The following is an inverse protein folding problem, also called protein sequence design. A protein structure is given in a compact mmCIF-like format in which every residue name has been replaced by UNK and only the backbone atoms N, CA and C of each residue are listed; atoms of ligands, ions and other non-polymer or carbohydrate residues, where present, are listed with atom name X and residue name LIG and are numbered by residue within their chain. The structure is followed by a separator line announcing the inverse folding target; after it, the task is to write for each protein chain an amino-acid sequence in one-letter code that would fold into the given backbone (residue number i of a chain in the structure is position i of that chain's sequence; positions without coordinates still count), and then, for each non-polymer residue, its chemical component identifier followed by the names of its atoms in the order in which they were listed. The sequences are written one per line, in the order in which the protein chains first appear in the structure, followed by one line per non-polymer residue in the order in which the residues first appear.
data_IF_111934428711
#
_entry.id   IF_111934428711
#
_cell.length_a   1.000
_cell.length_b   1.000
_cell.length_c   1.000
_cell.angle_alpha   90.00
_cell.angle_beta   90.00
_cell.angle_gamma   90.00
#
_symmetry.space_group_name_H-M   'P 1'
#
loop_
_entity.id
_entity.type
_entity.pdbx_description
1 polymer ?
#
# COMPACT_ATOMS: atom_id res chain seq x y z
N UNK A 1 -21.62 13.56 -25.94
CA UNK A 1 -20.61 12.82 -26.02
C UNK A 1 -18.97 13.92 -26.88
N UNK A 2 -18.43 14.51 -25.90
CA UNK A 2 -17.22 15.23 -26.05
C UNK A 2 -16.39 16.03 -24.85
N UNK A 3 -15.24 15.06 -24.59
CA UNK A 3 -14.55 15.67 -23.32
C UNK A 3 -12.98 14.65 -23.66
N UNK A 4 -12.25 15.60 -24.31
CA UNK A 4 -11.02 14.74 -24.01
C UNK A 4 -10.32 14.96 -22.57
N UNK A 5 -10.92 14.08 -21.84
CA UNK A 5 -10.97 13.71 -20.29
C UNK A 5 -9.18 13.13 -20.42
N UNK A 6 -8.51 13.97 -20.02
CA UNK A 6 -6.86 13.32 -20.00
C UNK A 6 -6.71 13.94 -18.26
N UNK A 7 -7.76 12.60 -17.19
CA UNK A 7 -7.43 12.35 -15.68
C UNK A 7 -6.51 11.35 -15.56
N UNK A 8 -6.12 11.27 -14.46
CA UNK A 8 -5.07 10.20 -13.86
C UNK A 8 -5.80 8.38 -14.59
N UNK A 9 -7.45 8.74 -14.07
CA UNK A 9 -7.33 7.12 -14.66
C UNK A 9 -7.50 6.96 -15.90
N UNK A 10 -8.03 7.69 -17.01
CA UNK A 10 -8.07 7.50 -18.06
C UNK A 10 -6.66 7.37 -19.21
N UNK A 11 -5.66 7.97 -18.20
CA UNK A 11 -4.25 7.83 -18.95
C UNK A 11 -3.85 6.76 -18.38
N UNK A 12 -3.57 6.30 -17.16
CA UNK A 12 -2.86 5.20 -16.50
C UNK A 12 -3.88 3.90 -17.41
N UNK A 13 -5.03 3.86 -17.74
CA UNK A 13 -5.78 2.41 -18.22
C UNK A 13 -5.20 2.55 -19.69
N UNK A 14 -4.67 3.58 -20.14
CA UNK A 14 -4.31 3.26 -21.48
C UNK A 14 -2.76 3.03 -21.63
N UNK A 15 -2.00 2.96 -20.53
CA UNK A 15 -1.44 2.68 -19.90
C UNK A 15 -0.98 0.96 -18.93
N UNK A 16 -2.32 0.48 -19.18
CA UNK A 16 -2.55 -0.85 -18.40
C UNK A 16 -1.81 -0.79 -17.33
N UNK A 17 -1.96 0.29 -16.17
CA UNK A 17 -1.37 0.42 -15.07
C UNK A 17 -3.33 1.02 -14.40
N UNK A 18 -2.69 0.56 -12.97
CA UNK A 18 -3.96 0.83 -12.35
C UNK A 18 -3.16 2.41 -11.24
N UNK A 19 -3.99 3.08 -11.22
CA UNK A 19 -4.06 4.50 -10.39
C UNK A 19 -4.79 4.62 -9.16
N UNK A 20 -4.40 4.83 -8.07
CA UNK A 20 -5.06 4.90 -7.17
C UNK A 20 -4.77 5.27 -5.80
N UNK A 21 -5.29 5.23 -4.82
CA UNK A 21 -5.06 6.42 -3.55
C UNK A 21 -5.97 5.20 -1.99
N UNK A 22 -4.95 5.67 -1.25
CA UNK A 22 -5.66 5.28 0.27
C UNK A 22 -6.87 6.23 0.27
N UNK A 23 -8.04 5.92 0.84
CA UNK A 23 -9.39 6.26 1.44
C UNK A 23 -9.55 6.21 2.45
N UNK A 24 -10.16 7.29 2.94
CA UNK A 24 -10.56 7.59 4.65
C UNK A 24 -11.98 7.45 4.62
N UNK A 25 -12.93 6.67 5.47
CA UNK A 25 -14.44 6.71 5.55
C UNK A 25 -15.29 8.09 5.50
N UNK A 26 -14.67 8.56 6.18
CA UNK A 26 -15.19 9.70 6.84
C UNK A 26 -15.22 10.98 5.80
N UNK A 27 -14.29 11.67 4.77
CA UNK A 27 -14.48 11.88 3.48
C UNK A 27 -15.45 11.32 2.51
N UNK A 28 -15.30 9.65 2.30
CA UNK A 28 -16.02 9.38 1.47
C UNK A 28 -17.31 9.49 1.79
N UNK A 29 -17.72 9.02 3.26
CA UNK A 29 -18.98 9.64 3.42
C UNK A 29 -19.43 11.13 3.69
N UNK A 30 -18.77 11.92 4.09
CA UNK A 30 -19.75 13.49 4.56
C UNK A 30 -19.45 14.14 3.05
N UNK A 31 -18.04 14.32 2.09
CA UNK A 31 -17.27 14.94 1.36
C UNK A 31 -17.88 14.95 -0.07
N UNK A 32 -18.72 15.45 -0.56
CA UNK A 32 -19.01 15.53 -1.61
C UNK A 32 -17.87 15.73 -2.98
N UNK A 33 -16.81 16.58 -2.30
CA UNK A 33 -15.97 17.63 -3.36
C UNK A 33 -14.65 15.90 -3.58
N UNK A 34 -14.73 15.57 -2.65
CA UNK A 34 -13.82 14.22 -2.09
C UNK A 34 -13.97 13.05 -3.35
N UNK A 35 -15.81 13.13 -2.89
CA UNK A 35 -16.21 11.92 -4.19
C UNK A 35 -15.84 12.39 -5.54
N UNK A 36 -16.29 13.37 -6.12
CA UNK A 36 -16.36 14.17 -7.38
C UNK A 36 -14.45 13.65 -7.85
N UNK A 37 -13.77 13.97 -6.86
CA UNK A 37 -11.95 13.75 -7.28
C UNK A 37 -11.73 12.35 -7.38
N UNK A 38 -12.26 11.55 -6.16
CA UNK A 38 -11.60 10.35 -6.33
C UNK A 38 -12.14 9.39 -7.63
N UNK A 39 -13.78 9.68 -7.84
CA UNK A 39 -14.09 9.13 -9.02
C UNK A 39 -13.86 9.46 -10.21
N UNK A 40 -12.98 10.99 -10.30
CA UNK A 40 -12.70 11.21 -11.24
C UNK A 40 -11.30 10.64 -11.56
N UNK A 41 -10.47 10.70 -11.08
CA UNK A 41 -9.00 10.29 -11.01
C UNK A 41 -8.73 8.50 -10.79
N UNK A 42 -9.03 8.18 -10.37
CA UNK A 42 -8.93 6.86 -9.50
C UNK A 42 -9.63 5.30 -10.09
N UNK A 43 -8.64 4.22 -10.46
CA UNK A 43 -10.02 3.17 -10.67
C UNK A 43 -9.43 1.87 -10.09
N UNK A 44 -8.44 2.44 -8.68
CA UNK A 44 -8.08 1.16 -7.42
C UNK A 44 -8.05 2.09 -6.14
N UNK A 45 -8.62 1.45 -5.14
CA UNK A 45 -8.41 2.10 -3.63
C UNK A 45 -8.32 1.06 -3.05
N UNK A 46 -8.14 1.65 -1.56
CA UNK A 46 -7.18 0.64 -0.36
C UNK A 46 -7.72 1.78 0.71
N UNK A 47 -8.11 0.74 1.42
CA UNK A 47 -9.01 1.72 2.71
C UNK A 47 -8.20 1.72 3.94
N UNK A 48 -8.42 3.01 4.41
CA UNK A 48 -6.78 3.35 5.24
C UNK A 48 -7.02 2.63 6.45
N UNK A 49 -7.86 2.30 7.25
CA UNK A 49 -8.52 2.11 8.25
C UNK A 49 -9.25 0.79 8.66
N UNK A 50 -10.29 0.70 7.71
CA UNK A 50 -11.41 -0.04 8.08
C UNK A 50 -11.33 -1.84 7.78
N UNK A 51 -10.17 -2.07 7.07
CA UNK A 51 -9.57 -3.65 6.57
C UNK A 51 -8.41 -3.81 7.73
N UNK A 52 -8.17 -3.29 8.51
CA UNK A 52 -6.78 -3.47 9.62
C UNK A 52 -7.21 -4.38 10.72
N UNK A 53 -6.80 -5.58 11.26
CA UNK A 53 -7.10 -6.42 12.06
C UNK A 53 -8.40 -5.45 13.04
N UNK A 54 -7.49 -4.66 14.03
CA UNK A 54 -8.60 -4.35 15.17
C UNK A 54 -9.76 -3.80 14.80
N UNK A 55 -10.01 -2.95 13.26
CA UNK A 55 -11.45 -2.88 13.06
C UNK A 55 -12.21 -3.83 12.13
N UNK A 56 -11.44 -4.86 11.48
CA UNK A 56 -12.51 -6.33 11.32
C UNK A 56 -13.01 -7.01 12.44
N UNK A 57 -11.80 -7.21 13.72
CA UNK A 57 -12.05 -8.23 14.59
C UNK A 57 -12.19 -7.53 16.06
N UNK A 58 -12.65 -6.63 16.25
CA UNK A 58 -12.41 -5.74 17.70
C UNK A 58 -12.94 -6.58 19.11
N UNK A 59 -13.45 -8.21 18.70
CA UNK A 59 -13.17 -8.62 20.12
C UNK A 59 -13.07 -10.35 18.87
N UNK A 60 -12.81 -10.98 20.48
CA UNK A 60 -12.70 -12.44 19.70
C UNK A 60 -14.04 -13.10 19.62
N UNK A 61 -13.59 -13.70 18.46
CA UNK A 61 -14.97 -14.29 17.59
C UNK A 61 -15.88 -13.47 17.14
N UNK A 62 -15.70 -12.05 17.53
CA UNK A 62 -16.82 -11.32 16.76
C UNK A 62 -16.34 -10.17 15.08
N UNK A 63 -16.71 -10.38 14.11
CA UNK A 63 -16.17 -9.56 13.47
C UNK A 63 -17.09 -8.64 12.70
N UNK A 64 -16.52 -7.56 12.52
CA UNK A 64 -17.77 -5.85 11.86
C UNK A 64 -16.79 -5.84 10.63
N UNK A 65 -17.61 -6.23 9.75
CA UNK A 65 -17.51 -6.51 8.21
C UNK A 65 -18.29 -4.59 7.61
N UNK A 66 -19.10 -4.75 8.02
CA UNK A 66 -20.24 -3.50 7.81
C UNK A 66 -19.43 -2.01 6.94
N UNK A 67 -18.69 -1.47 7.68
CA UNK A 67 -17.56 -0.74 6.80
C UNK A 67 -17.12 -0.50 5.62
N UNK A 68 -16.50 -1.96 5.76
CA UNK A 68 -15.51 -2.59 4.65
C UNK A 68 -16.50 -3.17 3.39
N UNK A 69 -17.24 -3.63 4.32
CA UNK A 69 -18.69 -3.71 2.49
C UNK A 69 -19.52 -2.77 1.65
N UNK A 70 -19.51 -2.15 2.76
CA UNK A 70 -20.05 -0.58 2.50
C UNK A 70 -18.56 0.09 1.25
N UNK A 71 -17.71 0.32 1.74
CA UNK A 71 -16.52 0.55 1.09
C UNK A 71 -16.78 0.17 -0.58
N UNK A 72 -16.36 -1.60 -0.23
CA UNK A 72 -15.89 -2.30 -1.21
C UNK A 72 -17.37 -2.27 -2.12
N UNK A 73 -18.33 -2.08 -1.65
CA UNK A 73 -19.94 -1.71 -2.85
C UNK A 73 -19.59 -0.20 -3.40
N UNK A 74 -19.87 0.83 -2.53
CA UNK A 74 -19.07 1.71 -3.24
C UNK A 74 -18.00 1.74 -4.37
N UNK A 75 -16.95 1.24 -4.24
CA UNK A 75 -15.96 0.96 -5.15
C UNK A 75 -16.20 0.59 -6.50
N UNK A 76 -17.17 -0.54 -6.53
CA UNK A 76 -17.69 -1.76 -7.62
C UNK A 76 -18.34 -0.63 -8.46
N UNK A 77 -19.81 0.32 -7.24
CA UNK A 77 -20.50 0.53 -8.48
C UNK A 77 -19.94 1.85 -8.91
N UNK A 78 -19.08 2.04 -8.91
CA UNK A 78 -17.68 3.55 -9.59
C UNK A 78 -16.42 2.91 -10.39
N UNK A 79 -16.86 1.66 -10.47
CA UNK A 79 -15.42 0.75 -11.02
C UNK A 79 -14.34 0.88 -10.66
N UNK A 80 -14.25 1.08 -9.62
CA UNK A 80 -12.87 1.23 -8.96
C UNK A 80 -12.38 -0.64 -8.39
N UNK A 81 -11.38 -1.02 -8.69
CA UNK A 81 -10.80 -1.93 -7.80
C UNK A 81 -10.26 -1.86 -6.50
N UNK A 82 -10.15 -3.10 -5.17
CA UNK A 82 -10.11 -2.65 -4.36
C UNK A 82 -9.30 -3.15 -3.62
N UNK A 83 -7.68 -2.70 -2.88
CA UNK A 83 -7.20 -3.21 -2.68
C UNK A 83 -7.09 -3.70 -1.09
N UNK A 84 -6.81 -4.56 -0.21
CA UNK A 84 -7.32 -4.84 1.03
C UNK A 84 -5.79 -5.01 1.92
N UNK A 85 -6.41 -3.97 2.69
CA UNK A 85 -5.27 -3.52 3.30
C UNK A 85 -5.08 -3.29 4.96
N UNK A 86 -5.15 -4.26 5.98
CA UNK A 86 -4.25 -5.36 5.47
C UNK A 86 -4.39 -6.67 6.64
N UNK A 87 -4.02 -7.90 6.30
CA UNK A 87 -4.71 -8.87 7.35
C UNK A 87 -3.58 -9.40 8.80
N UNK A 88 -2.29 -9.32 8.30
CA UNK A 88 -1.52 -9.34 9.48
C UNK A 88 -0.18 -8.01 9.53
N UNK A 89 -0.46 -7.30 10.56
CA UNK A 89 0.57 -5.95 10.90
C UNK A 89 1.07 -6.25 12.49
N UNK A 90 1.96 -5.36 12.77
CA UNK A 90 2.39 -5.45 14.06
C UNK A 90 1.51 -4.00 14.60
N UNK A 91 1.00 -3.09 14.08
CA UNK A 91 -0.07 -2.37 14.63
C UNK A 91 -1.73 -2.24 13.94
N UNK A 92 -2.54 -1.51 15.17
CA UNK A 92 -3.89 -1.69 14.57
C UNK A 92 -4.39 -3.21 15.19
N UNK A 93 -4.10 -3.52 15.64
CA UNK A 93 -4.22 -5.37 16.21
C UNK A 93 -4.98 -5.04 17.58
N UNK A 94 -6.22 -6.12 17.47
CA UNK A 94 -7.14 -5.55 18.66
C UNK A 94 -6.45 -6.09 20.35
N UNK A 95 -7.24 -4.76 20.96
CA UNK A 95 -6.89 -5.02 22.87
C UNK A 95 -6.37 -6.35 23.14
N UNK A 96 -8.08 -6.97 22.28
CA UNK A 96 -8.33 -8.51 23.21
C UNK A 96 -6.81 -9.46 22.58
N UNK A 97 -6.18 -8.98 21.76
CA UNK A 97 -5.28 -10.11 21.22
C UNK A 97 -3.98 -9.78 21.89
N UNK A 98 -3.00 -7.98 22.12
CA UNK A 98 -2.16 -8.10 22.39
C UNK A 98 -2.19 -8.03 24.02
N UNK A 99 -3.26 -7.59 24.96
CA UNK A 99 -3.53 -8.29 26.10
C UNK A 99 -3.81 -9.49 26.81
N UNK A 100 -4.33 -10.06 25.33
CA UNK A 100 -4.34 -11.77 25.86
C UNK A 100 -3.02 -12.37 26.13
N UNK A 101 -2.88 -13.79 26.95
CA UNK A 101 -1.87 -14.53 27.09
C UNK A 101 -2.10 -15.96 26.25
N UNK A 102 -1.45 -16.19 25.53
CA UNK A 102 -1.46 -17.00 24.13
C UNK A 102 -0.14 -17.90 24.22
N UNK A 103 -0.57 -18.99 23.84
CA UNK A 103 0.12 -20.27 23.51
C UNK A 103 0.39 -19.96 22.29
N UNK A 104 1.71 -20.71 21.63
CA UNK A 104 2.19 -20.65 20.39
C UNK A 104 1.00 -20.97 19.04
N UNK A 105 0.14 -22.46 19.95
CA UNK A 105 -1.21 -22.88 19.00
C UNK A 105 -1.86 -21.91 19.23
N UNK A 106 -2.54 -21.57 20.19
CA UNK A 106 -3.82 -20.68 19.76
C UNK A 106 -3.15 -19.55 19.30
N UNK A 107 -1.91 -18.67 19.15
CA UNK A 107 -1.65 -17.63 18.32
C UNK A 107 -1.73 -17.99 16.65
N UNK A 108 -0.90 -19.24 16.54
CA UNK A 108 -1.65 -19.89 14.97
C UNK A 108 -3.01 -19.80 14.73
N UNK A 109 -3.63 -20.50 15.80
CA UNK A 109 -5.68 -20.55 15.37
C UNK A 109 -5.95 -19.35 15.52
N UNK A 110 -5.61 -17.94 16.39
CA UNK A 110 -6.30 -17.15 15.88
C UNK A 110 -5.92 -16.53 14.64
N UNK A 111 -4.40 -16.50 14.43
CA UNK A 111 -3.83 -15.96 12.62
C UNK A 111 -4.97 -16.69 12.01
N UNK A 112 -4.55 -17.72 12.00
CA UNK A 112 -5.80 -18.99 10.80
C UNK A 112 -6.68 -18.58 11.12
N UNK A 113 -7.83 -18.36 11.90
CA UNK A 113 -9.44 -17.85 11.99
C UNK A 113 -9.60 -16.83 11.30
N UNK A 114 -8.95 -15.87 11.49
CA UNK A 114 -8.86 -14.40 10.95
C UNK A 114 -8.35 -14.34 9.56
N UNK A 115 -7.39 -15.47 9.05
CA UNK A 115 -6.95 -14.76 7.65
C UNK A 115 -8.22 -15.72 6.73
N UNK A 116 -8.48 -16.61 7.16
CA UNK A 116 -9.80 -17.51 6.42
C UNK A 116 -10.50 -16.65 6.45
N UNK A 117 -11.22 -16.19 7.87
CA UNK A 117 -12.60 -15.66 7.79
C UNK A 117 -12.74 -13.69 7.26
N UNK A 118 -11.91 -13.63 7.18
CA UNK A 118 -11.29 -12.36 6.28
C UNK A 118 -11.80 -12.29 4.90
N UNK A 119 -10.71 -13.43 4.44
CA UNK A 119 -10.23 -13.45 2.73
C UNK A 119 -11.73 -14.53 2.44
N UNK A 120 -12.35 -14.90 3.30
CA UNK A 120 -13.08 -15.85 3.04
C UNK A 120 -14.43 -14.71 2.63
N UNK A 121 -14.63 -14.09 3.65
CA UNK A 121 -15.88 -13.26 3.04
C UNK A 121 -15.43 -11.87 1.82
N UNK A 122 -14.58 -11.08 1.49
CA UNK A 122 -14.03 -10.84 0.35
C UNK A 122 -13.84 -11.70 -0.82
N UNK A 123 -13.76 -13.44 -0.90
CA UNK A 123 -13.42 -13.76 -1.90
C UNK A 123 -14.04 -13.40 -3.45
N UNK A 124 -13.00 -12.72 -4.18
CA UNK A 124 -13.20 -13.15 -5.26
C UNK A 124 -13.91 -11.34 -5.61
N UNK A 125 -13.88 -10.51 -4.55
CA UNK A 125 -14.41 -9.31 -4.73
C UNK A 125 -13.01 -8.27 -4.35
N UNK A 126 -11.52 -8.20 -4.38
CA UNK A 126 -10.34 -7.20 -4.14
C UNK A 126 -10.16 -8.02 -5.30
N UNK A 127 -8.67 -6.65 -6.09
CA UNK A 127 -7.70 -7.28 -6.87
C UNK A 127 -6.49 -7.58 -6.35
N UNK A 128 -6.09 -7.28 -4.86
CA UNK A 128 -5.17 -8.06 -4.31
C UNK A 128 -5.24 -7.52 -2.74
N UNK A 129 -4.82 -8.40 -1.91
CA UNK A 129 -4.42 -8.15 -0.28
C UNK A 129 -2.99 -7.61 0.01
N UNK A 130 -2.57 -7.10 0.58
CA UNK A 130 -1.46 -6.96 2.11
C UNK A 130 -2.27 -8.03 2.88
N UNK A 131 -1.05 -9.09 2.93
CA UNK A 131 -1.24 -10.51 3.71
C UNK A 131 -0.18 -10.21 4.68
N UNK A 132 1.00 -9.80 4.76
CA UNK A 132 1.82 -9.16 5.74
C UNK A 132 2.02 -7.70 5.32
N UNK A 133 1.95 -6.81 6.75
CA UNK A 133 2.62 -5.54 6.29
C UNK A 133 3.94 -5.67 7.26
N UNK A 134 5.12 -4.80 6.72
CA UNK A 134 6.29 -4.69 7.80
C UNK A 134 7.22 -5.23 8.32
N UNK A 135 7.35 -6.85 7.99
CA UNK A 135 7.37 -7.99 9.03
C UNK A 135 9.34 -7.55 9.10
N UNK A 136 9.75 -6.61 8.02
CA UNK A 136 11.36 -6.99 8.27
C UNK A 136 11.61 -5.30 9.18
N UNK A 137 12.37 -5.91 9.67
CA UNK A 137 12.93 -4.41 10.40
C UNK A 137 13.35 -3.45 9.72
N UNK A 138 13.50 -2.63 10.53
CA UNK A 138 14.10 -1.13 9.62
C UNK A 138 15.42 -1.03 9.70
N UNK A 139 15.98 -1.97 10.62
CA UNK A 139 17.81 -1.71 10.96
C UNK A 139 17.96 -3.05 11.30
N UNK A 140 19.39 -3.88 10.92
CA UNK A 140 19.67 -5.03 10.79
C UNK A 140 20.29 -4.96 12.45
N UNK A 141 19.79 -4.49 13.10
CA UNK A 141 20.55 -4.13 14.50
C UNK A 141 20.81 -5.45 14.71
N UNK A 142 22.82 -6.20 14.57
CA UNK A 142 22.82 -7.42 14.94
C UNK A 142 22.50 -8.55 13.94
N UNK A 143 21.85 -8.36 12.92
CA UNK A 143 21.88 -9.00 11.76
C UNK A 143 20.17 -10.13 12.07
N UNK A 144 19.57 -8.97 12.44
CA UNK A 144 17.96 -9.43 12.27
C UNK A 144 17.10 -8.88 11.39
N UNK A 145 17.17 -10.17 11.02
CA UNK A 145 15.91 -9.36 9.74
C UNK A 145 14.65 -9.29 9.91
N UNK A 146 13.78 -9.78 10.75
CA UNK A 146 12.43 -9.89 11.31
C UNK A 146 12.26 -8.59 12.39
N UNK A 147 11.02 -8.14 12.24
CA UNK A 147 10.05 -7.08 13.21
C UNK A 147 9.83 -7.93 14.06
N UNK A 148 9.96 -7.36 15.73
CA UNK A 148 9.83 -8.10 16.90
C UNK A 148 7.99 -7.56 17.08
N UNK A 149 7.12 -8.55 16.91
CA UNK A 149 5.50 -8.90 16.98
C UNK A 149 5.24 -9.62 17.51
N UNK A 150 4.02 -9.84 18.13
CA UNK A 150 3.04 -10.55 18.64
C UNK A 150 2.93 -12.07 17.89
N UNK A 151 3.22 -11.67 16.43
CA UNK A 151 3.34 -12.96 15.88
C UNK A 151 4.35 -13.43 15.65
N UNK A 152 5.72 -12.47 15.15
CA UNK A 152 7.52 -13.12 15.29
C UNK A 152 8.02 -13.48 16.75
N UNK A 153 7.05 -12.99 17.72
CA UNK A 153 7.73 -13.57 19.16
C UNK A 153 7.17 -14.64 19.65
N UNK A 154 5.63 -14.54 19.54
CA UNK A 154 4.43 -15.52 19.67
C UNK A 154 4.68 -16.55 18.71
N UNK A 155 4.51 -16.79 17.55
CA UNK A 155 4.49 -18.22 16.98
C UNK A 155 5.82 -18.13 16.24
N UNK A 156 6.71 -17.08 15.95
CA UNK A 156 8.29 -17.15 14.84
C UNK A 156 8.12 -16.86 13.83
N UNK A 157 9.25 -17.00 13.04
CA UNK A 157 9.32 -15.98 11.66
C UNK A 157 8.62 -16.80 10.69
N UNK A 158 7.58 -18.53 10.79
CA UNK A 158 7.18 -18.92 9.98
C UNK A 158 5.81 -18.63 9.65
N UNK A 159 5.38 -17.36 10.68
CA UNK A 159 3.72 -16.79 10.77
C UNK A 159 3.97 -16.57 9.41
N UNK A 160 4.71 -15.50 8.39
CA UNK A 160 4.71 -14.90 7.08
C UNK A 160 4.52 -16.16 6.22
N UNK A 161 5.16 -16.97 6.52
CA UNK A 161 4.43 -18.30 5.41
C UNK A 161 3.39 -18.57 5.58
N UNK A 162 2.96 -19.50 6.85
CA UNK A 162 1.70 -19.47 7.15
C UNK A 162 0.46 -18.58 6.57
N UNK A 163 0.78 -16.87 6.82
CA UNK A 163 0.02 -16.56 6.48
C UNK A 163 -0.28 -16.35 4.79
N UNK A 164 0.06 -16.29 4.04
CA UNK A 164 0.42 -16.28 2.40
C UNK A 164 -0.40 -17.87 2.25
N UNK A 165 -0.24 -18.85 2.85
CA UNK A 165 -1.05 -20.63 2.42
C UNK A 165 -2.65 -20.27 3.09
N UNK A 166 -2.57 -19.62 3.76
CA UNK A 166 -4.05 -19.67 4.28
C UNK A 166 -4.70 -18.47 3.47
N UNK A 167 -4.07 -17.62 3.17
CA UNK A 167 -5.08 -16.73 2.63
C UNK A 167 -5.21 -16.91 1.01
N UNK A 168 -4.31 -17.92 0.51
CA UNK A 168 -4.66 -18.51 -0.65
C UNK A 168 -5.12 -19.58 -0.39
N UNK A 169 -5.30 -20.18 0.75
CA UNK A 169 -6.21 -21.68 0.56
C UNK A 169 -7.76 -20.90 1.16
N UNK A 170 -8.00 -19.75 1.64
CA UNK A 170 -9.31 -19.01 1.66
C UNK A 170 -10.10 -18.64 -0.25
N UNK A 171 -8.87 -17.73 -1.11
CA UNK A 171 -9.19 -17.31 -2.02
C UNK A 171 -7.74 -17.13 -2.96
N UNK A 172 -7.95 -18.52 -3.59
CA UNK A 172 -6.52 -18.94 -4.79
C UNK A 172 -6.70 -17.88 -5.53
N UNK A 173 -7.80 -16.88 -6.04
CA UNK A 173 -8.02 -16.13 -7.37
C UNK A 173 -6.90 -15.33 -6.74
N UNK A 174 -6.99 -14.06 -5.63
CA UNK A 174 -6.40 -13.07 -5.36
C UNK A 174 -5.24 -13.03 -5.60
N UNK A 175 -4.34 -11.97 -5.97
CA UNK A 175 -3.10 -11.53 -5.85
C UNK A 175 -2.76 -11.41 -4.32
N UNK A 176 -1.61 -11.90 -4.08
CA UNK A 176 -0.65 -11.67 -2.21
C UNK A 176 -0.22 -11.19 -2.17
N UNK A 177 0.21 -10.21 -2.02
CA UNK A 177 1.32 -8.97 -1.78
C UNK A 177 2.25 -8.95 -0.26
N UNK A 178 3.08 -8.96 -0.23
CA UNK A 178 3.98 -8.86 0.74
C UNK A 178 4.27 -6.83 0.98
N UNK A 179 3.89 -6.26 1.95
CA UNK A 179 4.37 -4.35 1.20
C UNK A 179 4.89 -4.10 2.85
N UNK A 180 5.81 -3.16 2.19
CA UNK A 180 6.73 -2.22 3.43
C UNK A 180 7.34 -0.92 2.69
N UNK A 181 7.60 -0.06 4.01
CA UNK A 181 8.22 1.06 3.41
C UNK A 181 10.20 0.58 3.73
N UNK A 182 10.40 1.60 3.31
CA UNK A 182 12.09 1.72 2.87
C UNK A 182 12.72 0.32 2.28
N UNK A 183 11.92 -0.04 1.61
CA UNK A 183 12.63 -1.18 0.86
C UNK A 183 12.32 -0.54 -0.51
N UNK A 184 12.63 -0.04 -1.08
CA UNK A 184 11.87 0.68 -2.36
C UNK A 184 13.30 0.41 -3.55
N UNK A 185 14.03 1.17 -2.81
CA UNK A 185 15.45 0.92 -3.73
C UNK A 185 16.56 -0.60 -3.11
N UNK A 186 17.41 0.11 -3.82
CA UNK A 186 18.95 -0.71 -3.07
C UNK A 186 19.35 -0.97 -1.32
N UNK A 187 19.82 -1.56 -0.63
CA UNK A 187 20.06 -1.30 0.61
C UNK A 187 19.43 -2.16 1.87
N UNK A 188 20.12 -2.75 3.10
CA UNK A 188 19.53 -3.46 3.71
C UNK A 188 18.22 -3.97 3.75
N UNK A 189 17.59 -3.05 3.93
CA UNK A 189 16.08 -3.47 4.20
C UNK A 189 15.19 -4.47 2.69
N UNK A 190 15.45 -3.92 1.84
CA UNK A 190 15.04 -4.17 0.66
C UNK A 190 16.03 -5.50 0.11
N UNK A 191 17.07 -5.69 0.71
CA UNK A 191 17.86 -7.05 0.75
C UNK A 191 17.48 -8.25 1.62
N UNK A 192 16.91 -8.14 2.53
CA UNK A 192 16.10 -8.66 3.51
C UNK A 192 14.56 -9.17 3.09
N UNK A 193 14.38 -8.06 2.68
CA UNK A 193 12.57 -8.51 2.01
C UNK A 193 13.06 -9.44 1.15
N UNK A 194 13.91 -8.89 -0.28
CA UNK A 194 14.42 -10.33 -1.37
C UNK A 194 14.81 -11.00 -1.17
N UNK A 195 15.25 -11.67 -0.30
CA UNK A 195 15.83 -12.54 0.46
C UNK A 195 14.85 -13.58 0.78
N UNK A 196 13.79 -12.84 1.91
CA UNK A 196 12.82 -13.46 2.50
C UNK A 196 11.90 -13.92 1.30
N UNK A 197 11.63 -13.55 0.39
CA UNK A 197 10.45 -13.37 -0.59
C UNK A 197 11.23 -14.16 -1.71
N UNK A 198 12.56 -14.59 -1.71
CA UNK A 198 12.81 -15.73 -2.74
C UNK A 198 13.36 -16.87 -1.92
N UNK A 199 13.03 -16.87 -0.55
CA UNK A 199 12.96 -17.87 0.06
C UNK A 199 11.58 -18.74 -0.15
N UNK A 200 10.12 -17.91 -0.07
CA UNK A 200 9.25 -17.95 0.16
C UNK A 200 8.75 -18.88 -1.27
N UNK A 201 9.30 -18.02 -2.03
CA UNK A 201 9.27 -18.79 -3.72
C UNK A 201 9.80 -20.10 -4.06
N UNK A 202 10.88 -20.20 -3.35
CA UNK A 202 11.62 -21.82 -2.93
C UNK A 202 10.35 -22.68 -2.39
N UNK A 203 9.66 -22.59 -1.69
CA UNK A 203 9.01 -23.37 -0.94
C UNK A 203 8.01 -23.51 -1.22
N UNK A 204 7.61 -22.88 -2.97
CA UNK A 204 6.24 -22.83 -3.34
C UNK A 204 5.06 -22.39 -2.63
N UNK A 205 5.43 -21.09 -1.83
CA UNK A 205 4.77 -20.23 -1.17
C UNK A 205 3.54 -19.30 -2.10
N UNK A 206 2.64 -19.06 -2.17
CA UNK A 206 1.87 -18.39 -3.40
C UNK A 206 1.85 -16.43 -2.54
N UNK A 207 2.85 -16.35 -2.69
CA UNK A 207 2.93 -15.17 -2.83
C UNK A 207 3.43 -14.35 -4.39
N UNK A 208 2.63 -12.87 -4.75
CA UNK A 208 2.30 -13.15 -6.24
C UNK A 208 3.17 -11.25 -6.45
N UNK A 209 3.36 -10.80 -5.23
CA UNK A 209 3.90 -9.62 -5.60
C UNK A 209 4.40 -8.78 -4.08
N UNK A 210 5.12 -7.91 -4.47
CA UNK A 210 5.65 -7.13 -3.03
C UNK A 210 4.81 -5.25 -3.53
N UNK A 211 4.76 -4.75 -2.34
CA UNK A 211 4.39 -3.57 -2.34
C UNK A 211 5.42 -2.83 -1.84
N UNK A 212 5.54 -1.65 -2.63
CA UNK A 212 6.68 -0.41 -1.95
C UNK A 212 5.26 0.25 -1.56
N UNK A 213 5.74 1.00 -0.62
CA UNK A 213 4.93 1.84 0.38
C UNK A 213 5.17 3.14 -0.14
N UNK A 214 6.69 3.32 -0.52
CA UNK A 214 7.05 4.72 -0.68
C UNK A 214 6.53 5.98 -0.24
N UNK A 215 6.69 6.13 1.45
CA UNK A 215 6.51 7.12 1.83
C UNK A 215 8.14 7.56 2.09
N UNK A 216 8.42 8.60 0.80
CA UNK A 216 9.80 9.21 0.56
C UNK A 216 9.59 11.31 1.02
N UNK A 217 10.31 11.39 0.83
CA UNK A 217 11.22 12.97 1.32
C UNK A 217 11.86 13.18 0.07
N UNK A 218 11.41 14.99 -0.03
CA UNK A 218 12.76 15.70 -0.94
C UNK A 218 14.11 15.83 -0.22
N UNK A 219 14.29 15.35 0.93
CA UNK A 219 15.39 15.57 1.70
C UNK A 219 16.43 14.48 1.09
N UNK A 220 15.51 13.65 0.67
CA UNK A 220 16.77 12.18 0.70
C UNK A 220 15.60 11.28 -0.11
N UNK A 221 15.66 11.51 -1.32
CA UNK A 221 14.30 10.84 -2.38
C UNK A 221 15.50 9.51 -3.04
N UNK A 222 14.56 8.37 -3.02
CA UNK A 222 15.15 7.27 -3.51
C UNK A 222 15.83 7.68 -5.03
N UNK A 223 16.81 6.80 -5.17
CA UNK A 223 17.23 6.89 -6.70
C UNK A 223 16.50 6.32 -7.67
N UNK A 224 16.20 6.37 -8.57
CA UNK A 224 15.35 6.13 -9.67
C UNK A 224 15.70 4.55 -10.30
N UNK A 225 17.25 4.90 -10.28
CA UNK A 225 17.89 3.43 -11.08
C UNK A 225 18.10 2.45 -9.94
N UNK A 226 17.71 2.43 -8.58
CA UNK A 226 18.00 1.91 -7.66
C UNK A 226 16.20 1.09 -7.30
N UNK A 227 15.18 1.91 -7.20
CA UNK A 227 14.28 1.47 -7.69
C UNK A 227 14.03 0.23 -8.52
N UNK A 228 14.28 1.26 -9.55
CA UNK A 228 14.62 0.32 -11.25
C UNK A 228 14.76 -1.20 -11.51
N UNK A 229 16.53 -0.90 -10.27
CA UNK A 229 16.69 -2.25 -10.41
C UNK A 229 16.47 -3.16 -9.75
N UNK A 230 15.48 -3.16 -8.26
CA UNK A 230 15.20 -3.37 -6.84
C UNK A 230 13.82 -4.26 -7.63
N UNK A 231 13.02 -3.67 -8.70
CA UNK A 231 11.71 -3.91 -9.72
C UNK A 231 12.41 -5.09 -10.44
N UNK A 232 13.46 -4.56 -10.76
CA UNK A 232 13.94 -5.61 -11.98
C UNK A 232 13.83 -7.03 -11.10
N UNK A 233 15.27 -7.42 -10.22
CA UNK A 233 15.24 -8.46 -9.64
C UNK A 233 14.20 -9.14 -8.51
N UNK A 234 13.04 -8.13 -8.53
CA UNK A 234 11.99 -9.01 -8.12
C UNK A 234 11.03 -9.76 -8.85
N UNK A 235 11.20 -8.67 -10.64
CA UNK A 235 10.89 -9.46 -11.37
C UNK A 235 11.55 -10.67 -11.86
N UNK A 236 12.54 -10.64 -12.02
CA UNK A 236 13.09 -12.06 -11.82
C UNK A 236 12.99 -13.11 -10.96
N UNK A 237 12.18 -12.81 -10.10
CA UNK A 237 11.13 -13.87 -9.09
C UNK A 237 10.31 -14.55 -9.62
N UNK A 238 9.61 -13.78 -10.77
CA UNK A 238 8.16 -13.76 -11.12
C UNK A 238 7.19 -13.11 -10.32
N UNK A 239 7.32 -12.22 -9.45
CA UNK A 239 6.76 -11.47 -8.64
C UNK A 239 6.29 -9.90 -8.97
N UNK A 240 4.93 -9.43 -9.29
CA UNK A 240 4.48 -8.07 -9.49
C UNK A 240 5.29 -6.86 -8.27
N UNK A 241 5.58 -6.26 -9.06
CA UNK A 241 5.42 -5.01 -8.38
C UNK A 241 4.38 -3.51 -7.85
N UNK A 242 4.15 -3.13 -6.71
CA UNK A 242 2.87 -2.08 -6.95
C UNK A 242 3.87 -0.63 -6.06
N UNK A 243 3.55 0.51 -6.60
CA UNK A 243 3.68 1.64 -5.36
C UNK A 243 2.25 1.61 -4.62
N UNK A 244 2.53 1.56 -3.72
CA UNK A 244 0.98 1.19 -2.99
C UNK A 244 0.41 2.50 -1.79
N UNK A 245 1.57 3.43 -1.30
CA UNK A 245 1.06 4.08 -0.31
C UNK A 245 1.86 5.37 -0.30
N UNK A 246 1.83 5.97 -1.56
CA UNK A 246 3.18 7.10 -2.28
C UNK A 246 2.81 8.01 -1.38
N UNK A 247 3.24 9.39 -0.83
CA UNK A 247 3.47 10.66 -0.54
C UNK A 247 4.66 11.21 -0.06
N UNK A 248 4.87 11.94 -0.38
CA UNK A 248 6.55 13.05 -0.68
C UNK A 248 6.33 14.44 0.01
N UNK A 249 6.99 13.66 1.66
CA UNK A 249 7.28 14.71 2.23
C UNK A 249 8.05 15.94 1.82
N UNK A 250 8.20 17.22 2.48
CA UNK A 250 8.32 18.58 1.53
C UNK A 250 9.07 19.18 3.43
N UNK A 251 8.59 19.31 3.84
CA UNK A 251 8.63 19.95 5.55
C UNK A 251 10.37 19.80 5.84
N UNK A 252 10.79 18.60 5.87
CA UNK A 252 12.34 18.52 6.14
C UNK A 252 13.14 18.73 4.94
N UNK A 253 12.90 19.29 3.67
CA UNK A 253 13.75 19.63 2.67
C UNK A 253 14.24 21.07 3.18
N UNK A 254 15.67 21.33 2.47
CA UNK A 254 15.81 22.69 2.41
C UNK A 254 15.75 23.29 1.34
N UNK A 255 15.75 24.70 1.43
CA UNK A 255 15.37 26.00 0.09
C UNK A 255 13.67 26.67 0.48
N UNK A 256 13.67 27.45 -0.57
CA UNK A 256 12.40 27.76 -0.89
C UNK A 256 11.15 26.82 -0.91
N UNK A 257 10.15 27.71 -0.88
CA UNK A 257 8.63 26.79 -0.96
C UNK A 257 8.38 26.65 -2.33
N UNK A 258 8.90 27.03 -3.10
CA UNK A 258 9.31 26.69 -4.87
C UNK A 258 10.11 25.46 -5.19
N UNK A 259 11.41 25.88 -4.31
CA UNK A 259 12.07 24.98 -4.86
C UNK A 259 11.47 23.38 -4.23
N UNK A 260 11.42 23.42 -3.02
CA UNK A 260 10.34 22.33 -2.33
C UNK A 260 9.71 21.57 -3.11
N UNK A 261 8.77 22.36 -3.57
CA UNK A 261 7.84 21.67 -4.42
C UNK A 261 8.21 21.35 -6.06
N UNK A 262 9.25 21.96 -6.27
CA UNK A 262 9.89 21.76 -7.65
C UNK A 262 10.45 20.01 -7.16
N UNK A 263 11.33 20.15 -6.11
CA UNK A 263 11.49 18.81 -5.71
C UNK A 263 10.66 17.44 -5.84
N UNK A 264 9.42 18.15 -5.14
CA UNK A 264 8.25 17.13 -5.02
C UNK A 264 8.15 16.47 -6.31
N UNK A 265 7.50 17.51 -6.99
CA UNK A 265 7.62 17.51 -8.64
C UNK A 265 8.22 16.54 -9.19
N UNK A 266 9.65 16.64 -9.15
CA UNK A 266 10.54 15.58 -9.70
C UNK A 266 10.16 14.13 -9.31
N UNK A 267 10.06 14.11 -7.70
CA UNK A 267 10.00 12.86 -7.21
C UNK A 267 9.08 11.97 -8.00
N UNK A 268 7.89 12.82 -7.86
CA UNK A 268 6.51 11.81 -8.59
C UNK A 268 6.48 11.97 -10.00
N UNK A 269 7.32 12.49 -10.48
CA UNK A 269 7.58 12.28 -12.11
C UNK A 269 8.38 10.66 -12.04
N UNK A 270 9.53 10.67 -11.10
CA UNK A 270 10.61 9.89 -11.48
C UNK A 270 10.39 8.28 -11.22
N UNK A 271 9.40 8.39 -9.59
CA UNK A 271 9.17 7.08 -9.37
C UNK A 271 7.96 6.45 -10.54
N UNK A 272 6.55 7.12 -10.65
CA UNK A 272 5.86 7.22 -11.74
C UNK A 272 6.40 6.49 -13.22
N UNK A 273 7.44 7.07 -13.61
CA UNK A 273 8.19 6.82 -14.75
C UNK A 273 8.71 5.48 -14.82
N UNK A 274 9.77 5.07 -13.23
CA UNK A 274 10.08 4.23 -13.06
C UNK A 274 8.91 3.01 -13.19
N UNK A 275 7.75 3.19 -12.38
CA UNK A 275 6.42 2.00 -12.60
C UNK A 275 6.26 2.26 -13.99
N UNK A 276 6.20 3.16 -15.08
CA UNK A 276 5.92 2.64 -16.09
C UNK A 276 6.54 1.79 -17.11
N UNK A 277 7.88 1.76 -16.78
CA UNK A 277 9.08 1.42 -16.92
C UNK A 277 9.20 0.11 -17.25
N UNK A 278 9.41 0.01 -15.48
CA UNK A 278 9.26 -1.82 -15.06
C UNK A 278 8.08 -2.71 -15.53
N UNK A 279 8.30 -3.65 -16.22
CA UNK A 279 6.87 -4.52 -17.12
C UNK A 279 6.48 -5.50 -15.79
N UNK A 280 6.85 -5.14 -14.55
CA UNK A 280 6.42 -6.09 -12.93
C UNK A 280 5.36 -4.90 -12.99
N UNK A 281 5.66 -3.64 -12.93
CA UNK A 281 4.98 -2.71 -12.36
C UNK A 281 3.66 -3.05 -12.72
N UNK A 282 2.23 -2.96 -11.54
CA UNK A 282 1.26 -3.19 -11.99
C UNK A 282 0.38 -2.06 -11.30
N UNK A 283 0.66 -1.08 -10.55
CA UNK A 283 -0.17 -0.43 -9.31
C UNK A 283 1.00 0.61 -9.43
N UNK A 284 -0.13 2.19 -9.14
CA UNK A 284 1.16 3.06 -8.53
C UNK A 284 -0.41 3.44 -7.76
N UNK A 285 -0.29 4.10 -6.50
CA UNK A 285 -1.24 4.46 -5.37
C UNK A 285 -0.43 5.38 -4.48
N UNK A 286 -1.36 6.13 -4.04
CA UNK A 286 -1.21 7.55 -3.30
C UNK A 286 -1.32 6.99 -1.75
N UNK A 287 -0.74 7.43 -0.89
CA UNK A 287 -1.81 7.19 0.71
C UNK A 287 -2.47 8.69 1.04
N UNK A 288 -3.28 8.39 0.32
CA UNK A 288 -4.65 9.68 -0.15
C UNK A 288 -4.07 10.43 -0.62
N UNK A 289 -4.59 11.22 -1.23
CA UNK A 289 -4.71 12.37 -2.57
C UNK A 289 -4.80 13.58 -2.38
N UNK A 290 -5.44 13.90 -1.27
CA UNK A 290 -4.98 15.71 -0.89
C UNK A 290 -4.56 16.12 0.43
N UNK A 291 -4.38 17.39 0.51
CA UNK A 291 -3.27 17.13 1.74
C UNK A 291 -3.45 17.61 3.00
N UNK A 292 -4.79 18.15 3.02
CA UNK A 292 -5.79 17.79 4.33
C UNK A 292 -5.93 16.82 5.22
N UNK A 293 -5.89 15.49 4.31
CA UNK A 293 -6.33 14.39 4.45
C UNK A 293 -4.99 13.23 4.87
N UNK A 294 -3.40 14.25 4.61
CA UNK A 294 -2.70 13.55 5.34
C UNK A 294 -2.33 13.30 6.50
N UNK A 295 -1.77 11.59 6.48
CA UNK A 295 -1.06 11.59 8.05
C UNK A 295 -0.05 12.06 8.61
N UNK A 296 0.66 12.79 7.55
CA UNK A 296 2.37 13.07 7.92
C UNK A 296 2.12 14.27 8.77
N UNK A 297 1.15 15.38 8.81
CA UNK A 297 1.37 16.51 9.63
C UNK A 297 1.01 16.24 11.09
N UNK A 298 0.21 15.15 11.22
CA UNK A 298 -0.25 14.76 12.60
C UNK A 298 0.84 13.86 13.20
N UNK A 299 1.05 12.95 12.34
CA UNK A 299 2.86 12.18 12.81
C UNK A 299 3.76 12.94 13.46
N UNK A 300 4.45 13.78 12.10
CA UNK A 300 5.48 14.62 12.85
C UNK A 300 5.35 15.99 13.56
N UNK A 301 4.01 15.99 13.27
CA UNK A 301 4.10 17.51 14.53
C UNK A 301 4.03 18.59 13.50
N UNK A 302 4.04 18.90 12.30
CA UNK A 302 5.00 19.66 11.42
C UNK A 302 3.54 20.06 10.20
N UNK A 303 3.32 21.21 9.81
CA UNK A 303 2.93 21.16 8.57
C UNK A 303 3.42 20.94 7.67
N UNK A 304 3.16 20.20 6.30
CA UNK A 304 3.82 19.47 4.83
C UNK A 304 2.50 19.28 4.23
N UNK A 305 2.35 19.14 2.84
CA UNK A 305 1.90 19.52 1.46
C UNK A 305 2.44 17.74 0.65
N UNK A 306 2.49 16.76 1.30
CA UNK A 306 2.72 15.52 0.38
C UNK A 306 2.17 15.19 -0.51
N UNK A 307 0.63 15.60 -1.35
CA UNK A 307 0.12 15.13 -1.75
C UNK A 307 -0.37 15.74 -3.07
N UNK A 308 -0.48 15.05 -3.99
CA UNK A 308 -1.01 15.53 -5.57
C UNK A 308 -1.66 16.53 -5.37
N UNK A 309 -3.26 16.40 -4.34
CA UNK A 309 -3.91 17.57 -4.38
C UNK A 309 -4.00 18.43 -3.18
N UNK A 310 -4.12 19.88 -3.42
CA UNK A 310 -3.91 20.69 -2.24
C UNK A 310 -5.51 20.92 -1.61
N UNK A 311 -5.52 21.43 -0.32
CA UNK A 311 -6.37 21.55 1.15
C UNK A 311 -7.91 21.88 0.44
N UNK A 312 -8.35 22.40 -1.02
CA UNK A 312 -9.12 22.26 -1.53
C UNK A 312 -9.39 21.51 -2.90
N UNK A 313 -8.80 20.30 -2.51
CA UNK A 313 -8.75 19.09 -3.99
C UNK A 313 -8.57 20.10 -5.18
N UNK A 314 -7.80 20.97 -5.52
CA UNK A 314 -7.15 21.60 -6.36
C UNK A 314 -5.69 20.30 -7.02
N UNK A 315 -5.57 20.70 -8.36
CA UNK A 315 -4.51 20.14 -8.70
C UNK A 315 -2.98 20.72 -8.20
N UNK A 316 -1.89 20.32 -8.16
CA UNK A 316 -0.64 20.69 -7.65
C UNK A 316 0.64 20.46 -8.63
N UNK A 317 1.43 20.99 -8.74
CA UNK A 317 2.50 20.67 -9.50
C UNK A 317 2.63 19.02 -9.86
N UNK A 318 2.68 18.37 -8.44
CA UNK A 318 2.64 17.16 -8.77
C UNK A 318 1.94 16.43 -9.74
N UNK A 319 0.24 16.55 -9.49
CA UNK A 319 -0.52 16.12 -10.42
C UNK A 319 -0.46 15.81 -11.44
N UNK A 320 0.14 17.76 -12.06
CA UNK A 320 0.19 17.98 -13.63
C UNK A 320 1.50 17.07 -14.25
N UNK A 321 2.63 16.85 -13.53
CA UNK A 321 3.91 15.90 -13.61
C UNK A 321 3.26 14.30 -14.03
N UNK A 322 2.70 13.79 -12.86
CA UNK A 322 2.22 12.41 -12.91
C UNK A 322 0.79 12.46 -14.31
N UNK A 323 0.01 13.43 -14.87
CA UNK A 323 -0.62 13.78 -15.89
C UNK A 323 0.69 13.61 -17.16
N UNK A 324 1.57 14.48 -17.39
CA UNK A 324 2.45 14.56 -18.30
C UNK A 324 3.22 13.16 -18.25
N UNK A 325 3.75 12.51 -17.08
CA UNK A 325 4.53 11.25 -17.62
C UNK A 325 3.18 10.09 -18.22
N UNK A 326 2.04 10.21 -18.21
CA UNK A 326 1.19 8.71 -18.18
C UNK A 326 0.62 9.72 -19.73
N UNK A 327 0.82 10.64 -20.10
CA UNK A 327 0.57 11.23 -21.48
C UNK A 327 1.95 10.38 -22.82
N UNK A 328 2.85 10.12 -22.12
CA UNK A 328 4.10 10.20 -22.60
C UNK A 328 4.09 8.71 -23.46
N UNK A 329 4.01 8.34 -25.07
CA UNK A 329 3.47 7.31 -25.42
C UNK A 329 2.52 6.68 -25.04
N UNK A 330 1.16 7.72 -24.85
CA UNK A 330 -0.47 6.79 -24.46
C UNK A 330 -1.36 7.07 -25.98
#
# INVERSE_FOLDING_TARGET
MNTNNSNLRSLAQKRKLAIGTGVSMEPLRDDPSYREVLMREYNIVTPTYIMKFEALQPQRHQYNFEAADNFVAIAKANQMQVRGHNLVWHHSVPWWLTHGQWTQEELIHILRQHIHTVVGHYRGQLAAWDVVNEAVADQNSAGQRKRDTIWSLGIGPEYVELAFRWAHEADPTVPLFYNDYAGEGLGAKSDAIYAMVKELRQRDVPIHGIGFQMHVSIQNPPKPEDIAANMKRLGELGLQVQVTEMDVKIHDGSGTQEERVAAQTQVYRDILQVCLEAPNCTAFLTWEFADHHSWIPDFFGKPDSPLPFDESYRPKAAYHAMVEVLKIDS
#
